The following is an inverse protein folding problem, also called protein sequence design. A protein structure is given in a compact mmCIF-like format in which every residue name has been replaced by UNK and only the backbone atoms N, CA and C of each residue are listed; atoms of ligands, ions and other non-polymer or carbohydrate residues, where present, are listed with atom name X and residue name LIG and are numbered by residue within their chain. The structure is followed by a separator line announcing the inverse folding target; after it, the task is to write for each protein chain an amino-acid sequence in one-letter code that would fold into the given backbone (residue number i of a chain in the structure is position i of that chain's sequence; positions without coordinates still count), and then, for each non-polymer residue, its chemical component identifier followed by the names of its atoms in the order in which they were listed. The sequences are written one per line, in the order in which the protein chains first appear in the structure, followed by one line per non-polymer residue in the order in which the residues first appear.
data_IF_305163957608
#
_entry.id   IF_305163957608
#
_cell.length_a   1.000
_cell.length_b   1.000
_cell.length_c   1.000
_cell.angle_alpha   90.00
_cell.angle_beta   90.00
_cell.angle_gamma   90.00
#
_symmetry.space_group_name_H-M   'P 1'
#
loop_
_entity.id
_entity.type
_entity.pdbx_description
1 polymer ?
#
# COMPACT_ATOMS: atom_id res chain seq x y z
N UNK A 1 -14.63 10.01 34.49
CA UNK A 1 -13.78 11.42 34.35
C UNK A 1 -13.79 11.31 33.00
N UNK A 2 -14.55 12.48 32.36
CA UNK A 2 -14.11 12.93 30.90
C UNK A 2 -12.67 13.31 30.47
N UNK A 3 -11.47 12.84 29.31
CA UNK A 3 -11.51 14.55 28.75
C UNK A 3 -10.70 13.86 27.31
N UNK A 4 -11.82 14.61 26.45
CA UNK A 4 -11.64 14.29 24.97
C UNK A 4 -11.09 15.86 24.56
N UNK A 5 -9.80 15.60 23.65
CA UNK A 5 -9.70 16.57 22.81
C UNK A 5 -9.14 16.26 21.53
N UNK A 6 -9.79 16.93 20.21
CA UNK A 6 -9.46 16.70 18.91
C UNK A 6 -7.96 17.78 18.43
N UNK A 7 -6.94 17.51 18.18
CA UNK A 7 -5.83 18.37 17.51
C UNK A 7 -6.33 19.06 16.31
N UNK A 8 -6.90 20.11 16.00
CA UNK A 8 -7.48 20.78 14.70
C UNK A 8 -5.30 21.75 14.44
N UNK A 9 -5.51 22.25 13.00
CA UNK A 9 -4.78 23.00 11.90
C UNK A 9 -4.53 24.43 12.97
N UNK A 10 -3.28 24.53 13.27
CA UNK A 10 -3.12 26.30 13.79
C UNK A 10 -3.03 26.77 12.65
N UNK A 11 -3.62 27.87 12.08
CA UNK A 11 -3.93 29.25 11.73
C UNK A 11 -3.31 30.15 12.78
N UNK A 12 -2.26 30.61 12.22
CA UNK A 12 -1.81 31.98 12.66
C UNK A 12 -2.50 33.16 12.21
N UNK A 13 -3.66 33.35 13.57
CA UNK A 13 -4.11 34.81 13.63
C UNK A 13 -3.19 35.88 14.45
N UNK A 14 -2.61 36.64 13.60
CA UNK A 14 -1.98 37.82 14.33
C UNK A 14 -2.88 38.69 14.66
N UNK A 15 -2.89 38.56 15.97
CA UNK A 15 -3.86 39.47 16.87
C UNK A 15 -2.71 40.67 17.51
N UNK A 16 -2.95 41.61 16.27
CA UNK A 16 -2.42 43.01 16.68
C UNK A 16 -3.12 44.00 17.50
N UNK A 17 -2.01 43.60 18.75
CA UNK A 17 -2.18 44.83 20.07
C UNK A 17 -2.43 46.05 19.57
N UNK A 18 -3.40 46.93 19.28
CA UNK A 18 -3.62 48.46 19.15
C UNK A 18 -3.00 48.70 19.97
N UNK A 19 -1.75 49.30 20.33
CA UNK A 19 -1.10 50.43 21.47
C UNK A 19 -1.73 51.72 20.79
N UNK A 20 -2.65 52.02 21.08
CA UNK A 20 -3.07 53.72 21.29
C UNK A 20 -2.07 54.25 21.79
N UNK A 21 -1.12 54.49 20.81
CA UNK A 21 -0.24 55.93 20.82
C UNK A 21 -1.28 57.26 19.99
N UNK A 22 -1.51 57.70 20.66
CA UNK A 22 -2.62 59.58 20.64
C UNK A 22 -0.98 60.05 19.71
N UNK A 23 -0.67 60.22 18.30
CA UNK A 23 -0.86 60.53 17.58
C UNK A 23 -1.16 61.16 16.90
N UNK A 24 -1.22 62.74 17.98
CA UNK A 24 -1.64 64.18 17.65
C UNK A 24 -1.76 63.67 15.85
N UNK A 25 -2.80 64.11 15.05
CA UNK A 25 -2.69 64.44 13.44
C UNK A 25 -2.81 65.69 13.81
N UNK A 26 -1.24 66.22 13.10
CA UNK A 26 -1.01 67.44 12.57
C UNK A 26 -1.75 67.90 11.73
N UNK A 27 -2.78 68.23 11.42
CA UNK A 27 -3.07 69.02 9.84
C UNK A 27 -2.42 70.23 9.69
N UNK A 28 -1.12 69.67 9.10
CA UNK A 28 -0.56 70.73 8.71
C UNK A 28 -1.45 71.10 7.26
N UNK A 29 -1.79 72.33 7.63
CA UNK A 29 -2.91 72.96 6.85
C UNK A 29 -2.03 73.61 5.64
N UNK A 30 -2.33 72.98 4.34
CA UNK A 30 -2.43 73.36 2.83
C UNK A 30 -1.52 75.03 3.03
N UNK A 31 -0.78 75.34 3.01
CA UNK A 31 -0.45 77.19 2.78
C UNK A 31 -1.11 77.22 1.68
N UNK A 32 -1.81 78.52 1.69
CA UNK A 32 -2.78 79.04 0.28
C UNK A 32 -1.60 79.22 -0.57
N UNK A 33 -1.79 78.67 -1.56
CA UNK A 33 -1.52 78.98 -3.13
C UNK A 33 -1.39 80.30 -3.29
N UNK A 34 -0.08 80.79 -4.00
CA UNK A 34 0.16 82.22 -4.54
C UNK A 34 0.23 82.11 -6.16
N UNK A 35 -1.04 82.54 -6.61
CA UNK A 35 -0.95 82.08 -8.48
C UNK A 35 0.17 82.82 -9.16
N UNK A 36 0.79 82.38 -10.09
CA UNK A 36 1.54 82.39 -10.79
C UNK A 36 0.58 83.19 -12.17
N UNK A 37 1.25 84.47 -12.79
CA UNK A 37 0.41 85.59 -13.36
C UNK A 37 -0.24 84.57 -14.44
N UNK A 38 -2.00 84.72 -14.65
CA UNK A 38 -2.55 84.21 -15.68
C UNK A 38 -2.68 85.23 -16.85
N UNK A 39 -1.73 84.94 -18.00
CA UNK A 39 -2.14 85.91 -18.98
C UNK A 39 -3.17 84.55 -19.78
N UNK A 40 -4.39 85.64 -19.78
CA UNK A 40 -5.92 84.84 -20.10
C UNK A 40 -5.89 84.52 -21.49
N UNK A 41 -5.81 83.62 -22.30
CA UNK A 41 -5.15 82.94 -23.10
C UNK A 41 -4.55 81.31 -23.62
N UNK A 42 -5.56 80.59 -23.53
CA UNK A 42 -5.67 79.17 -23.69
C UNK A 42 -6.70 78.65 -23.18
N UNK A 43 -8.03 78.80 -23.44
CA UNK A 43 -9.24 78.01 -22.89
C UNK A 43 -9.96 76.62 -24.33
N UNK A 44 -8.83 77.13 -25.13
CA UNK A 44 -8.76 75.85 -26.68
C UNK A 44 -8.10 74.50 -26.67
N UNK A 45 -7.18 74.40 -25.77
CA UNK A 45 -5.96 73.42 -25.48
C UNK A 45 -6.36 72.00 -24.74
N UNK A 46 -7.51 71.81 -23.59
CA UNK A 46 -8.00 70.92 -22.72
C UNK A 46 -8.21 69.55 -24.00
N UNK A 47 -8.26 69.55 -24.78
CA UNK A 47 -8.82 68.37 -25.93
C UNK A 47 -8.22 67.69 -25.84
N UNK A 48 -6.62 67.58 -25.60
CA UNK A 48 -5.37 66.02 -25.76
C UNK A 48 -5.03 66.21 -24.44
N UNK A 49 -5.10 66.06 -23.00
CA UNK A 49 -4.47 65.71 -22.45
C UNK A 49 -4.70 63.97 -21.82
N UNK A 50 -4.51 63.16 -22.97
CA UNK A 50 -4.31 61.72 -22.89
C UNK A 50 -3.46 61.19 -22.19
N UNK A 51 -2.06 61.61 -21.97
CA UNK A 51 -0.99 61.12 -20.92
C UNK A 51 -0.95 61.84 -19.73
N UNK A 52 -0.16 60.99 -18.81
CA UNK A 52 -0.02 61.14 -17.29
C UNK A 52 1.14 62.59 -17.72
N UNK A 53 1.93 62.36 -18.43
CA UNK A 53 3.01 64.08 -18.48
C UNK A 53 2.21 65.32 -19.12
N UNK A 54 0.60 65.02 -19.82
CA UNK A 54 -0.27 66.01 -19.81
C UNK A 54 -0.77 66.59 -18.93
N UNK A 55 -1.42 65.37 -18.48
CA UNK A 55 -2.44 65.60 -16.97
C UNK A 55 -1.34 65.84 -15.80
N UNK A 56 -0.47 65.53 -15.88
CA UNK A 56 0.79 66.20 -14.14
C UNK A 56 1.05 67.65 -14.88
N UNK A 57 1.35 67.88 -16.05
CA UNK A 57 1.98 69.27 -16.51
C UNK A 57 0.47 70.03 -16.19
N UNK A 58 -0.23 69.88 -16.82
CA UNK A 58 -1.48 70.75 -16.72
C UNK A 58 -2.52 71.00 -15.37
N UNK A 59 -2.36 69.94 -14.50
CA UNK A 59 -3.47 69.56 -14.27
C UNK A 59 -2.84 68.95 -12.03
N UNK A 60 -2.06 68.04 -12.35
CA UNK A 60 -1.86 67.69 -11.23
C UNK A 60 -0.66 68.15 -10.32
N UNK A 61 0.61 68.77 -10.88
CA UNK A 61 1.25 69.35 -10.76
C UNK A 61 1.09 70.99 -10.09
N UNK A 62 0.73 71.45 -10.67
CA UNK A 62 0.19 73.09 -10.17
C UNK A 62 -0.78 73.11 -9.36
N UNK A 63 -2.24 71.98 -9.01
CA UNK A 63 -3.05 72.33 -8.19
C UNK A 63 -3.26 70.79 -7.17
N UNK A 64 -2.04 70.33 -7.10
CA UNK A 64 -2.47 68.59 -5.94
C UNK A 64 -1.09 68.46 -5.68
N UNK A 65 0.29 68.66 -6.43
CA UNK A 65 1.82 68.00 -5.48
C UNK A 65 2.04 68.55 -4.81
N UNK A 66 1.67 70.09 -4.41
CA UNK A 66 2.08 70.56 -2.96
C UNK A 66 1.76 69.65 -1.63
N UNK A 67 0.72 68.91 -1.91
CA UNK A 67 0.18 68.25 -0.65
C UNK A 67 0.30 66.51 -1.09
N UNK A 68 0.25 66.21 -1.91
CA UNK A 68 0.31 65.08 -2.90
C UNK A 68 1.60 64.58 -3.58
N UNK A 69 3.13 64.96 -3.01
CA UNK A 69 4.03 64.56 -3.50
C UNK A 69 4.95 63.07 -2.88
N UNK A 70 5.76 62.72 -3.25
CA UNK A 70 6.88 61.64 -2.63
C UNK A 70 7.22 62.08 -1.71
N UNK A 71 7.35 63.24 -0.62
CA UNK A 71 7.83 63.96 0.11
C UNK A 71 6.43 64.14 0.87
N UNK A 72 5.28 64.50 0.52
CA UNK A 72 4.34 64.77 1.73
C UNK A 72 3.29 64.11 0.78
N UNK A 73 2.53 63.06 1.27
CA UNK A 73 2.00 61.85 0.84
C UNK A 73 0.51 61.79 1.09
N UNK A 74 0.22 63.15 1.32
CA UNK A 74 -1.18 63.29 2.15
C UNK A 74 -2.45 62.82 1.87
N UNK A 75 -3.13 61.91 2.79
CA UNK A 75 -4.25 60.56 2.88
C UNK A 75 -3.02 59.46 2.17
N UNK A 76 -2.11 59.48 2.05
CA UNK A 76 -1.32 58.07 1.50
C UNK A 76 -1.35 58.82 0.33
N UNK A 77 -1.48 58.87 -0.63
CA UNK A 77 -1.38 59.53 -2.25
C UNK A 77 -0.44 60.57 -2.69
N UNK A 78 0.30 59.61 -3.85
CA UNK A 78 1.78 60.44 -4.39
C UNK A 78 1.53 60.63 -5.57
N UNK A 79 1.24 61.30 -6.29
CA UNK A 79 1.12 61.87 -7.82
C UNK A 79 2.01 62.46 -8.41
N UNK A 80 3.26 62.41 -7.56
CA UNK A 80 4.36 62.67 -8.39
C UNK A 80 5.35 62.04 -9.55
N UNK A 81 4.84 60.72 -9.43
CA UNK A 81 5.42 60.27 -10.72
C UNK A 81 4.43 58.97 -11.18
N UNK A 82 4.31 58.82 -12.55
CA UNK A 82 2.99 57.57 -12.89
C UNK A 82 3.00 56.46 -12.34
N UNK A 83 4.21 55.99 -11.69
CA UNK A 83 3.86 54.92 -11.37
C UNK A 83 3.32 55.12 -9.95
N UNK A 84 3.75 56.03 -9.24
CA UNK A 84 3.11 56.56 -7.78
C UNK A 84 1.94 56.43 -7.86
N UNK A 85 1.19 57.08 -9.04
CA UNK A 85 0.14 57.64 -9.01
C UNK A 85 -1.30 56.35 -9.42
N UNK A 86 -0.74 55.11 -10.23
CA UNK A 86 -1.61 54.44 -10.32
C UNK A 86 -1.31 53.33 -9.02
N UNK A 87 -0.32 53.64 -8.48
CA UNK A 87 -0.20 52.41 -6.83
C UNK A 87 -0.96 53.41 -6.00
N UNK A 88 -1.01 54.10 -5.41
CA UNK A 88 -1.47 55.38 -4.72
C UNK A 88 -2.88 55.28 -4.88
N UNK A 89 -3.64 55.99 -6.40
CA UNK A 89 -5.32 56.31 -6.40
C UNK A 89 -5.39 56.17 -7.86
N UNK A 90 -5.01 55.48 -8.46
CA UNK A 90 -5.56 55.19 -10.07
C UNK A 90 -6.07 53.93 -10.23
N UNK A 91 -7.09 53.18 -10.50
CA UNK A 91 -7.17 52.32 -11.15
C UNK A 91 -7.28 52.11 -12.92
N UNK A 92 -6.48 51.90 -13.10
CA UNK A 92 -6.40 52.32 -15.12
C UNK A 92 -7.37 51.77 -15.43
N UNK A 93 -8.25 52.43 -16.21
CA UNK A 93 -9.45 51.91 -16.96
C UNK A 93 -10.62 51.88 -16.47
N UNK A 94 -10.87 52.64 -15.44
CA UNK A 94 -12.37 52.95 -13.78
C UNK A 94 -12.17 54.10 -13.21
N UNK A 95 -12.21 54.94 -13.86
CA UNK A 95 -12.20 56.38 -13.14
C UNK A 95 -13.05 56.26 -11.76
N UNK A 96 -14.54 54.97 -11.92
CA UNK A 96 -15.23 55.53 -10.76
C UNK A 96 -15.01 54.33 -9.54
N UNK A 97 -13.87 53.74 -9.43
CA UNK A 97 -12.64 52.91 -8.08
C UNK A 97 -11.15 53.81 -8.54
N UNK A 98 -11.05 54.61 -9.01
CA UNK A 98 -9.94 55.74 -8.64
C UNK A 98 -10.17 56.48 -7.76
N UNK A 99 -9.69 56.65 -6.53
CA UNK A 99 -9.61 57.38 -5.33
C UNK A 99 -9.16 58.75 -5.86
N UNK A 100 -8.47 58.83 -7.01
CA UNK A 100 -8.20 60.65 -7.29
C UNK A 100 -9.25 61.02 -7.74
N UNK A 101 -10.07 60.31 -9.04
CA UNK A 101 -11.05 60.86 -9.91
C UNK A 101 -12.59 61.02 -8.58
N UNK A 102 -12.35 59.94 -8.17
CA UNK A 102 -13.34 60.46 -7.33
C UNK A 102 -13.48 61.60 -5.55
N UNK A 103 -12.30 61.92 -5.87
CA UNK A 103 -11.67 63.13 -4.37
C UNK A 103 -12.23 64.73 -4.86
N UNK A 104 -11.31 64.58 -6.57
CA UNK A 104 -11.37 65.79 -7.39
C UNK A 104 -13.21 65.59 -8.22
N UNK A 105 -13.83 64.91 -8.32
CA UNK A 105 -15.15 65.11 -8.72
C UNK A 105 -16.44 65.10 -7.87
N UNK A 106 -15.65 65.01 -6.41
CA UNK A 106 -16.57 65.30 -5.50
C UNK A 106 -16.30 66.16 -4.31
N UNK A 107 -15.91 67.19 -5.28
CA UNK A 107 -14.72 68.67 -5.04
C UNK A 107 -14.59 68.52 -3.42
N UNK A 108 -14.48 67.65 -2.94
CA UNK A 108 -13.35 67.14 -1.72
C UNK A 108 -12.29 67.94 -1.83
N UNK A 109 -11.58 67.55 -2.79
CA UNK A 109 -10.05 68.29 -3.20
C UNK A 109 -10.05 68.55 -4.77
N UNK A 110 -8.80 69.51 -5.05
CA UNK A 110 -7.85 70.46 -3.99
C UNK A 110 -8.80 71.68 -2.88
N UNK A 111 -8.85 71.61 -1.67
CA UNK A 111 -9.37 72.51 -0.73
C UNK A 111 -9.03 73.70 -1.00
N UNK A 112 -8.09 74.26 -1.30
CA UNK A 112 -8.00 75.65 -1.79
C UNK A 112 -8.82 76.22 -2.81
N UNK A 113 -8.52 74.84 -3.87
CA UNK A 113 -9.64 75.78 -5.22
C UNK A 113 -9.94 74.54 -6.02
N UNK A 114 -11.25 74.40 -6.54
CA UNK A 114 -11.83 72.96 -6.62
C UNK A 114 -11.07 73.00 -8.73
N UNK A 115 -10.90 71.72 -8.65
CA UNK A 115 -10.75 71.61 -10.21
C UNK A 115 -12.16 72.36 -11.08
N UNK A 116 -12.05 72.88 -12.39
CA UNK A 116 -12.93 73.38 -13.21
C UNK A 116 -13.72 72.09 -13.56
N UNK A 117 -14.98 71.71 -14.17
CA UNK A 117 -15.35 70.81 -14.60
C UNK A 117 -14.87 70.07 -15.91
N UNK A 118 -14.11 71.22 -16.87
CA UNK A 118 -13.05 70.54 -17.87
C UNK A 118 -11.32 69.85 -17.08
N UNK A 119 -11.32 70.23 -16.25
CA UNK A 119 -9.77 69.33 -15.98
C UNK A 119 -10.71 67.98 -15.02
N UNK A 120 -11.96 68.33 -14.22
CA UNK A 120 -12.26 67.04 -14.09
C UNK A 120 -12.59 65.61 -14.95
N UNK A 121 -13.09 66.64 -15.93
CA UNK A 121 -13.50 65.44 -17.40
C UNK A 121 -11.84 64.99 -17.99
N UNK A 122 -11.11 65.50 -18.20
CA UNK A 122 -9.60 65.54 -18.50
C UNK A 122 -8.74 64.21 -17.64
N UNK A 123 -9.02 64.25 -16.55
CA UNK A 123 -8.38 63.35 -15.45
C UNK A 123 -9.62 62.20 -15.75
N UNK A 124 -11.01 62.14 -15.38
CA UNK A 124 -11.82 61.00 -16.13
C UNK A 124 -11.52 60.01 -17.60
N UNK A 125 -11.14 60.86 -18.49
CA UNK A 125 -11.08 60.65 -19.90
C UNK A 125 -9.29 59.98 -19.73
N UNK A 126 -8.49 60.40 -19.46
CA UNK A 126 -7.52 59.69 -19.06
C UNK A 126 -6.93 58.67 -18.39
N UNK A 127 -7.58 58.31 -17.27
CA UNK A 127 -8.46 57.31 -16.48
C UNK A 127 -8.89 56.26 -17.38
N UNK A 128 -9.78 56.60 -17.97
CA UNK A 128 -10.97 55.72 -18.55
C UNK A 128 -10.21 55.10 -19.98
N UNK A 129 -9.38 55.63 -20.32
CA UNK A 129 -8.47 55.68 -21.59
C UNK A 129 -7.41 54.63 -21.25
N UNK A 130 -7.32 54.03 -20.61
CA UNK A 130 -6.21 53.32 -19.53
C UNK A 130 -4.59 54.04 -18.64
N UNK A 131 -5.09 55.31 -18.44
CA UNK A 131 -4.53 56.09 -17.62
C UNK A 131 -2.86 56.19 -18.58
N UNK A 132 -2.94 56.59 -19.69
CA UNK A 132 -1.88 56.13 -20.33
C UNK A 132 -0.21 57.01 -19.69
N UNK A 133 0.85 56.89 -20.00
CA UNK A 133 2.16 56.81 -19.91
C UNK A 133 2.45 58.21 -20.44
N UNK A 134 3.66 58.49 -20.32
CA UNK A 134 4.20 59.66 -20.61
C UNK A 134 4.45 59.45 -22.38
N UNK A 135 4.73 57.77 -22.76
CA UNK A 135 4.78 57.76 -24.04
C UNK A 135 3.17 57.41 -24.97
N UNK A 136 2.10 57.89 -24.72
CA UNK A 136 0.78 57.02 -24.79
C UNK A 136 0.99 55.63 -24.92
N UNK A 137 1.08 55.22 -23.69
CA UNK A 137 1.44 53.40 -23.62
C UNK A 137 0.19 53.14 -22.34
N UNK A 138 -0.35 52.24 -22.15
CA UNK A 138 -0.92 51.50 -20.47
C UNK A 138 -0.58 51.16 -19.78
N UNK A 139 -0.43 50.81 -19.22
CA UNK A 139 0.74 49.91 -18.10
C UNK A 139 -0.21 48.35 -18.61
N UNK A 140 1.44 48.20 -18.64
CA UNK A 140 1.16 46.57 -18.67
C UNK A 140 0.38 45.77 -17.47
N UNK A 141 -0.49 44.37 -18.04
CA UNK A 141 -0.70 43.97 -17.15
C UNK A 141 -0.44 42.55 -17.49
N UNK A 142 0.12 41.86 -16.40
CA UNK A 142 1.22 40.17 -16.63
C UNK A 142 -0.11 39.83 -16.55
N UNK A 143 0.30 38.44 -17.35
CA UNK A 143 -0.26 37.54 -17.78
C UNK A 143 -1.28 36.17 -16.80
N UNK A 144 -2.58 36.02 -16.75
CA UNK A 144 -3.08 35.39 -15.87
C UNK A 144 -2.57 33.91 -16.12
N UNK A 145 -2.15 32.93 -14.95
CA UNK A 145 -1.85 31.76 -15.26
C UNK A 145 -2.09 30.65 -14.47
N UNK A 146 -2.89 29.70 -15.27
CA UNK A 146 -2.99 28.54 -14.41
C UNK A 146 -2.37 27.15 -15.25
N UNK A 147 -1.91 26.76 -13.86
CA UNK A 147 -1.18 24.94 -14.29
C UNK A 147 -1.72 23.53 -14.14
N UNK A 148 -3.37 24.11 -13.80
CA UNK A 148 -4.65 23.14 -13.77
C UNK A 148 -4.34 22.41 -12.36
N UNK A 149 -5.50 21.86 -12.18
CA UNK A 149 -5.98 21.49 -11.08
C UNK A 149 -4.59 19.87 -10.45
N UNK A 150 -4.53 19.93 -9.48
CA UNK A 150 -3.43 18.91 -9.10
C UNK A 150 -4.25 17.44 -9.46
N UNK A 151 -3.11 16.19 -9.73
CA UNK A 151 -3.54 15.24 -9.87
C UNK A 151 -3.10 14.37 -8.89
N UNK A 152 -4.65 13.22 -8.44
CA UNK A 152 -3.85 11.81 -7.86
C UNK A 152 -3.84 10.58 -8.77
N UNK A 153 -3.10 9.73 -9.32
CA UNK A 153 -2.78 8.61 -9.95
C UNK A 153 -2.08 7.28 -9.03
N UNK A 154 -2.34 6.10 -9.64
CA UNK A 154 -1.61 4.87 -9.60
C UNK A 154 -0.30 4.73 -10.13
N UNK A 155 0.04 4.12 -10.34
CA UNK A 155 0.69 3.26 -11.10
C UNK A 155 0.21 1.94 -11.32
N UNK A 156 1.13 1.06 -12.20
CA UNK A 156 2.25 1.64 -13.30
C UNK A 156 1.13 2.77 -14.37
N UNK A 157 2.12 4.23 -14.21
CA UNK A 157 1.78 4.42 -15.05
C UNK A 157 3.07 5.25 -16.04
N UNK A 158 3.41 5.26 -17.40
CA UNK A 158 4.11 5.13 -17.57
C UNK A 158 4.67 6.71 -18.59
N UNK A 159 3.05 7.79 -18.36
CA UNK A 159 3.48 8.99 -18.54
C UNK A 159 2.12 9.75 -18.60
N UNK A 160 2.06 10.99 -17.42
CA UNK A 160 1.28 11.61 -16.83
C UNK A 160 1.21 13.21 -17.91
N UNK A 161 0.24 13.78 -18.23
CA UNK A 161 -0.29 14.89 -19.30
C UNK A 161 -0.57 15.80 -18.07
N UNK A 162 0.01 17.08 -18.08
CA UNK A 162 -0.43 18.63 -17.78
C UNK A 162 -1.08 19.60 -18.93
N UNK A 163 -1.83 19.95 -18.07
CA UNK A 163 -2.36 21.11 -19.54
C UNK A 163 -2.42 22.63 -18.55
N UNK A 164 -1.60 23.50 -18.90
CA UNK A 164 -1.87 24.82 -18.92
C UNK A 164 -2.27 25.68 -19.60
N UNK A 165 -2.88 27.16 -18.53
CA UNK A 165 -3.30 28.03 -19.56
C UNK A 165 -2.66 29.27 -19.10
N UNK A 166 -2.37 30.11 -20.12
CA UNK A 166 -2.10 31.42 -19.94
C UNK A 166 -2.75 32.53 -20.92
N UNK A 167 -3.69 33.77 -20.31
CA UNK A 167 -4.56 34.94 -21.35
C UNK A 167 -3.95 36.18 -20.39
N UNK A 168 -3.51 36.76 -21.79
CA UNK A 168 -3.24 38.44 -21.59
C UNK A 168 -4.59 38.95 -21.89
N UNK A 169 -4.96 40.53 -21.14
CA UNK A 169 -6.33 41.49 -21.11
C UNK A 169 -5.69 42.23 -22.27
N UNK A 170 -4.51 42.88 -21.95
CA UNK A 170 -4.13 44.07 -22.74
C UNK A 170 -3.14 43.82 -23.90
N UNK A 171 -2.44 42.33 -23.77
CA UNK A 171 -1.30 41.98 -25.28
C UNK A 171 -1.74 40.29 -25.44
N UNK A 172 -0.56 40.14 -25.52
CA UNK A 172 -0.15 38.60 -26.22
C UNK A 172 0.55 37.68 -25.49
N UNK A 173 0.43 36.55 -24.95
CA UNK A 173 1.25 35.41 -24.03
C UNK A 173 1.99 34.74 -25.04
N UNK A 174 3.38 35.57 -25.15
CA UNK A 174 4.59 35.19 -26.34
C UNK A 174 6.08 34.03 -25.89
N UNK A 175 5.40 33.92 -24.33
CA UNK A 175 6.20 32.26 -23.55
C UNK A 175 5.42 31.58 -22.61
N UNK A 176 5.99 30.75 -22.71
CA UNK A 176 5.34 29.55 -22.00
C UNK A 176 6.38 28.66 -21.00
N UNK A 177 6.82 28.14 -19.82
CA UNK A 177 7.56 27.43 -19.11
C UNK A 177 7.01 26.18 -18.37
N UNK A 178 7.44 25.45 -18.52
CA UNK A 178 7.37 24.28 -17.36
C UNK A 178 8.79 23.71 -16.39
N UNK A 179 8.57 23.82 -15.67
CA UNK A 179 9.70 23.20 -14.64
C UNK A 179 9.43 22.49 -13.60
N UNK A 180 10.16 21.31 -13.42
CA UNK A 180 9.94 20.68 -11.72
C UNK A 180 10.77 21.29 -10.96
N UNK A 181 9.60 21.35 -9.92
CA UNK A 181 10.21 22.31 -9.09
C UNK A 181 10.92 21.07 -7.59
N UNK A 182 10.11 20.22 -7.46
CA UNK A 182 10.15 19.38 -6.91
C UNK A 182 9.80 17.86 -6.74
N UNK A 183 10.48 16.56 -6.36
CA UNK A 183 9.89 15.15 -6.86
C UNK A 183 11.15 14.40 -5.99
N UNK A 184 10.86 13.00 -5.67
CA UNK A 184 11.45 11.69 -5.64
C UNK A 184 12.43 11.88 -6.25
N UNK A 185 12.47 11.93 -8.00
CA UNK A 185 13.47 11.93 -8.82
C UNK A 185 12.95 12.92 -10.19
N UNK A 186 14.11 12.71 -10.96
CA UNK A 186 13.63 14.33 -11.59
C UNK A 186 13.30 13.38 -12.81
N UNK A 187 11.55 13.80 -13.21
CA UNK A 187 11.21 13.53 -14.78
C UNK A 187 11.60 13.82 -15.95
N UNK A 188 11.12 13.02 -16.48
CA UNK A 188 11.18 13.74 -18.10
C UNK A 188 10.40 14.43 -18.70
N UNK A 189 10.53 15.74 -19.20
CA UNK A 189 9.51 16.40 -19.45
C UNK A 189 9.93 16.50 -21.09
N UNK A 190 8.66 16.46 -21.80
CA UNK A 190 8.43 16.75 -23.24
C UNK A 190 7.42 17.75 -23.38
N UNK A 191 7.87 18.73 -24.41
CA UNK A 191 6.58 19.96 -24.37
C UNK A 191 6.27 20.95 -23.74
N UNK A 192 7.67 21.35 -22.90
CA UNK A 192 7.88 22.10 -21.32
C UNK A 192 7.63 23.77 -21.90
N UNK A 193 7.94 23.73 -22.85
CA UNK A 193 7.77 25.42 -23.52
C UNK A 193 6.02 25.54 -24.49
N UNK A 194 5.19 24.46 -24.05
CA UNK A 194 3.63 24.79 -24.52
C UNK A 194 2.69 24.62 -23.31
N UNK A 195 1.69 24.70 -23.76
CA UNK A 195 0.69 24.27 -22.86
C UNK A 195 0.19 23.44 -22.23
N UNK A 196 0.80 22.12 -23.42
CA UNK A 196 0.53 20.56 -23.05
C UNK A 196 2.08 20.15 -22.34
N UNK A 197 2.18 19.63 -21.34
CA UNK A 197 3.54 19.25 -20.27
C UNK A 197 3.02 17.53 -20.53
N UNK A 198 3.93 16.56 -21.01
CA UNK A 198 3.89 15.52 -20.74
C UNK A 198 5.33 14.81 -20.02
N UNK A 199 4.80 14.24 -18.92
CA UNK A 199 5.86 14.01 -17.46
C UNK A 199 6.28 12.36 -17.98
N UNK A 200 7.40 11.88 -17.98
CA UNK A 200 7.58 10.25 -17.77
C UNK A 200 8.68 10.18 -17.39
N UNK A 201 8.96 8.71 -17.00
CA UNK A 201 10.27 8.56 -15.59
C UNK A 201 9.60 8.66 -14.09
N UNK A 202 8.51 8.90 -13.95
CA UNK A 202 8.01 8.66 -12.61
C UNK A 202 8.12 7.51 -11.94
N UNK A 203 8.47 7.85 -10.50
CA UNK A 203 8.15 6.22 -9.46
C UNK A 203 7.02 7.62 -8.47
N UNK A 204 7.07 6.47 -7.69
CA UNK A 204 5.79 6.73 -6.33
C UNK A 204 6.15 7.55 -5.49
N UNK A 205 5.30 9.01 -5.07
CA UNK A 205 5.44 9.88 -4.77
C UNK A 205 4.72 11.37 -4.96
N UNK A 206 5.28 12.54 -4.59
CA UNK A 206 4.49 13.70 -5.07
C UNK A 206 5.65 14.43 -5.58
N UNK A 207 5.22 14.78 -6.75
CA UNK A 207 5.78 16.24 -7.62
C UNK A 207 5.20 17.34 -7.47
N UNK A 208 6.22 18.48 -7.95
CA UNK A 208 5.03 19.52 -8.20
C UNK A 208 6.06 20.13 -9.60
N UNK A 209 5.27 21.22 -10.04
CA UNK A 209 5.51 21.63 -11.37
C UNK A 209 4.77 22.91 -11.17
N UNK A 210 6.06 23.74 -11.63
CA UNK A 210 5.72 25.62 -12.21
C UNK A 210 5.10 25.31 -13.94
N UNK A 211 4.20 26.07 -13.69
CA UNK A 211 3.81 26.73 -15.10
C UNK A 211 4.24 28.10 -15.10
N UNK A 212 5.13 28.78 -16.07
CA UNK A 212 5.14 30.49 -16.32
C UNK A 212 5.12 30.57 -17.48
N UNK A 213 4.17 32.19 -17.75
CA UNK A 213 4.24 32.70 -19.15
C UNK A 213 4.80 34.24 -18.86
N UNK A 214 5.07 34.73 -19.91
CA UNK A 214 5.99 35.96 -20.16
C UNK A 214 4.61 36.63 -21.52
N UNK A 215 4.24 37.90 -21.03
CA UNK A 215 3.41 38.60 -22.20
C UNK A 215 4.57 39.45 -23.07
N UNK A 216 3.84 39.76 -24.21
CA UNK A 216 4.70 40.52 -25.53
C UNK A 216 5.37 41.86 -25.19
N UNK A 217 5.33 42.54 -23.91
CA UNK A 217 5.97 43.44 -23.21
C UNK A 217 6.97 43.00 -22.14
N UNK A 218 7.16 41.88 -21.94
CA UNK A 218 7.59 41.58 -20.65
C UNK A 218 7.14 41.20 -19.01
N UNK A 219 5.54 41.47 -19.09
CA UNK A 219 4.81 40.90 -18.13
C UNK A 219 5.29 39.62 -17.60
N UNK A 220 5.03 39.09 -16.29
CA UNK A 220 5.20 37.70 -16.02
C UNK A 220 4.38 36.92 -15.23
N UNK A 221 3.50 35.75 -15.30
CA UNK A 221 2.71 35.14 -14.34
C UNK A 221 3.02 33.93 -14.33
N UNK A 222 2.57 33.18 -12.99
CA UNK A 222 2.85 31.74 -12.85
C UNK A 222 1.56 30.90 -11.91
N UNK A 223 1.70 29.90 -11.94
CA UNK A 223 1.33 28.86 -11.24
C UNK A 223 1.82 27.40 -10.93
N UNK A 224 1.25 26.56 -9.77
CA UNK A 224 1.97 25.35 -10.08
C UNK A 224 0.92 24.39 -9.44
N UNK A 225 1.24 23.26 -10.02
CA UNK A 225 0.13 22.04 -9.80
C UNK A 225 1.47 20.43 -8.95
N UNK A 226 0.86 19.77 -8.50
CA UNK A 226 1.13 19.13 -7.73
C UNK A 226 0.30 17.59 -8.51
N UNK A 227 1.40 16.99 -8.84
CA UNK A 227 0.69 15.24 -8.82
C UNK A 227 0.92 14.08 -8.15
N UNK A 228 0.55 13.37 -7.54
CA UNK A 228 1.14 12.45 -7.00
C UNK A 228 0.40 11.27 -7.32
N UNK A 229 1.60 10.26 -6.97
CA UNK A 229 1.80 9.08 -7.73
C UNK A 229 1.59 7.70 -6.79
N UNK A 230 0.54 7.20 -6.26
CA UNK A 230 0.65 5.87 -5.42
C UNK A 230 1.01 4.55 -6.23
N UNK A 231 1.65 3.50 -5.35
CA UNK A 231 1.44 2.14 -6.16
C UNK A 231 0.42 1.80 -5.77
N UNK A 232 0.34 1.06 -7.26
CA UNK A 232 -1.50 0.16 -6.72
C UNK A 232 -0.70 -0.96 -5.93
N UNK A 233 -1.50 -1.11 -4.96
CA UNK A 233 -1.73 -2.06 -3.93
C UNK A 233 -2.60 -2.74 -4.71
N UNK A 234 -2.34 -4.14 -5.13
CA UNK A 234 -2.61 -5.29 -5.42
C UNK A 234 -3.17 -5.71 -3.68
N UNK A 235 -4.87 -5.92 -3.79
CA UNK A 235 -5.10 -6.24 -2.36
C UNK A 235 -4.50 -8.16 -2.19
N UNK A 236 -3.74 -8.86 -1.17
CA UNK A 236 -2.91 -9.97 -1.00
C UNK A 236 -3.98 -10.95 -1.05
N UNK A 237 -3.27 -12.11 -2.15
CA UNK A 237 -4.42 -13.02 -2.21
C UNK A 237 -3.89 -13.91 -0.81
N UNK A 238 -4.39 -14.80 -0.48
CA UNK A 238 -4.61 -15.98 0.45
C UNK A 238 -3.40 -16.91 0.09
N UNK A 239 -2.39 -17.66 0.38
CA UNK A 239 -2.09 -18.77 -0.07
C UNK A 239 -2.79 -19.76 0.05
N UNK A 240 -2.47 -21.12 -0.73
CA UNK A 240 -3.17 -22.00 -0.75
C UNK A 240 -2.26 -23.14 0.44
N UNK A 241 -2.82 -23.92 1.45
CA UNK A 241 -2.05 -24.79 2.02
C UNK A 241 -2.88 -26.39 1.75
N UNK A 242 -1.98 -27.10 1.58
CA UNK A 242 -1.97 -28.87 1.31
C UNK A 242 -1.57 -29.66 2.32
N UNK A 243 -2.20 -30.00 2.95
CA UNK A 243 -1.38 -30.99 3.95
C UNK A 243 -1.41 -32.49 3.31
N UNK A 244 -1.93 -32.79 1.97
CA UNK A 244 -0.88 -34.09 1.33
C UNK A 244 -2.68 -34.81 1.54
N UNK A 245 -2.52 -36.24 1.18
CA UNK A 245 -3.71 -37.16 1.33
C UNK A 245 -3.86 -37.54 2.41
N UNK A 246 -4.71 -37.79 2.89
CA UNK A 246 -5.06 -38.76 4.27
C UNK A 246 -4.19 -40.49 3.81
N UNK A 247 -3.75 -41.12 5.14
CA UNK A 247 -2.66 -41.95 4.65
C UNK A 247 -2.96 -43.13 5.80
N UNK A 248 -2.78 -44.14 5.40
CA UNK A 248 -2.50 -45.47 6.60
C UNK A 248 -1.10 -45.87 7.12
N UNK A 249 -1.15 -46.40 8.18
CA UNK A 249 -0.08 -46.91 8.74
C UNK A 249 -0.08 -48.45 9.80
N UNK A 250 0.27 -49.51 9.45
CA UNK A 250 0.46 -51.00 10.18
C UNK A 250 1.32 -50.94 11.19
N UNK A 251 1.18 -51.51 12.14
CA UNK A 251 2.00 -51.89 13.56
C UNK A 251 2.67 -52.73 12.88
N UNK A 252 3.93 -52.78 13.24
CA UNK A 252 5.05 -52.53 14.06
C UNK A 252 5.53 -51.36 14.01
N UNK A 253 5.46 -51.05 12.34
CA UNK A 253 6.01 -49.44 11.60
C UNK A 253 5.19 -48.17 12.50
N UNK A 254 6.01 -47.57 13.82
CA UNK A 254 5.53 -46.70 13.69
C UNK A 254 5.91 -44.85 13.53
N UNK A 255 6.29 -44.73 12.75
CA UNK A 255 7.12 -43.71 12.04
C UNK A 255 6.34 -43.50 10.42
N UNK A 256 6.23 -41.92 10.26
CA UNK A 256 5.96 -41.89 8.62
C UNK A 256 6.19 -40.70 8.47
N UNK A 257 6.72 -40.34 7.24
CA UNK A 257 7.07 -39.05 6.47
C UNK A 257 5.63 -38.88 5.55
N UNK A 258 5.31 -37.08 6.39
CA UNK A 258 3.92 -36.63 5.72
C UNK A 258 5.08 -35.90 4.65
N UNK A 259 4.14 -35.58 3.08
CA UNK A 259 4.69 -34.28 2.18
C UNK A 259 3.14 -33.51 2.09
N UNK A 260 3.21 -32.63 2.67
CA UNK A 260 2.49 -31.09 2.49
C UNK A 260 3.49 -29.99 1.40
N UNK A 261 2.82 -29.07 0.92
CA UNK A 261 2.68 -28.13 0.17
C UNK A 261 2.26 -26.71 0.04
N UNK A 262 2.89 -25.41 -0.34
CA UNK A 262 1.74 -24.61 0.00
C UNK A 262 2.22 -23.61 -1.50
N UNK A 263 1.39 -22.93 -2.16
CA UNK A 263 1.52 -21.89 -3.25
C UNK A 263 0.74 -20.31 -2.69
N UNK A 264 1.27 -19.86 -3.59
CA UNK A 264 0.74 -18.18 -3.26
C UNK A 264 0.73 -17.70 -4.75
N UNK A 265 0.00 -16.75 -5.65
CA UNK A 265 -0.83 -16.41 -7.25
C UNK A 265 0.09 -15.43 -7.01
N UNK A 266 0.43 -14.45 -6.11
CA UNK A 266 0.42 -13.19 -6.43
C UNK A 266 1.84 -12.60 -5.84
N UNK A 267 2.37 -13.82 -4.73
CA UNK A 267 3.11 -13.75 -4.22
C UNK A 267 4.33 -14.97 -3.81
N UNK A 268 4.78 -15.17 -2.82
CA UNK A 268 5.73 -16.13 -2.33
C UNK A 268 5.06 -16.79 -1.19
N UNK A 269 5.61 -18.34 -0.77
CA UNK A 269 5.24 -18.93 0.33
C UNK A 269 6.51 -18.70 1.20
N UNK A 270 6.38 -17.71 2.67
CA UNK A 270 7.53 -17.58 3.64
C UNK A 270 7.74 -18.45 4.71
N UNK A 271 6.68 -19.63 5.00
CA UNK A 271 6.80 -20.21 5.81
C UNK A 271 5.58 -21.41 6.11
N UNK A 272 6.47 -22.34 6.40
CA UNK A 272 5.50 -23.54 6.31
C UNK A 272 5.33 -24.01 8.35
N UNK A 273 4.28 -24.25 8.85
CA UNK A 273 4.18 -25.15 10.15
C UNK A 273 3.19 -26.12 10.03
N UNK A 274 3.60 -26.92 10.80
CA UNK A 274 3.08 -28.22 11.01
C UNK A 274 2.23 -28.60 12.51
N UNK A 275 1.52 -28.90 13.10
CA UNK A 275 1.00 -29.30 13.89
C UNK A 275 0.02 -30.52 14.62
N UNK A 276 0.06 -31.23 15.77
CA UNK A 276 -0.58 -32.29 15.56
C UNK A 276 -2.01 -31.58 16.18
N UNK A 277 -3.44 -31.76 15.53
CA UNK A 277 -4.44 -31.41 16.11
C UNK A 277 -5.36 -32.30 17.32
N UNK A 278 -5.26 -33.64 16.91
CA UNK A 278 -5.48 -34.84 17.78
C UNK A 278 -5.24 -36.28 17.35
N UNK A 279 -5.01 -37.14 18.32
CA UNK A 279 -4.55 -38.14 18.44
C UNK A 279 -4.79 -39.11 19.58
N UNK A 280 -4.50 -40.46 19.75
CA UNK A 280 -4.57 -41.67 21.12
C UNK A 280 -3.05 -40.81 21.78
N UNK A 281 -2.25 -40.37 21.44
CA UNK A 281 -0.94 -39.82 22.07
C UNK A 281 -0.38 -38.98 21.24
N UNK A 282 0.74 -38.02 22.13
CA UNK A 282 0.93 -37.02 20.92
C UNK A 282 2.72 -37.67 20.59
N UNK A 283 2.64 -37.28 19.28
CA UNK A 283 3.45 -38.04 18.24
C UNK A 283 4.76 -36.91 18.40
N UNK A 284 6.08 -37.72 18.33
CA UNK A 284 7.05 -36.67 17.82
C UNK A 284 7.08 -36.31 16.58
N UNK A 285 7.84 -34.60 16.01
CA UNK A 285 7.55 -34.34 15.14
C UNK A 285 8.79 -33.88 14.85
N UNK A 286 9.18 -34.23 13.79
CA UNK A 286 10.22 -33.62 13.12
C UNK A 286 10.31 -32.88 11.76
N UNK A 287 10.51 -32.01 11.76
CA UNK A 287 10.38 -30.91 10.46
C UNK A 287 8.94 -29.98 10.51
N UNK A 288 8.91 -30.10 11.60
CA UNK A 288 7.26 -29.29 11.42
C UNK A 288 7.61 -27.72 10.88
N UNK A 289 8.76 -27.14 10.80
CA UNK A 289 8.76 -25.92 10.53
C UNK A 289 9.15 -26.51 8.65
N UNK A 290 8.59 -26.96 7.88
CA UNK A 290 9.05 -27.66 6.60
C UNK A 290 7.87 -28.33 5.98
N UNK A 291 7.59 -28.36 4.82
CA UNK A 291 6.72 -28.80 3.75
C UNK A 291 6.29 -30.29 4.37
N UNK A 292 7.62 -30.85 4.43
CA UNK A 292 8.29 -32.41 5.02
C UNK A 292 7.99 -32.72 6.02
N UNK A 293 7.32 -33.60 6.71
CA UNK A 293 7.07 -33.60 8.28
C UNK A 293 7.16 -35.33 7.91
N UNK A 294 7.99 -35.76 9.78
CA UNK A 294 8.19 -36.43 9.73
C UNK A 294 7.10 -36.73 11.27
N UNK A 295 6.69 -37.57 11.12
CA UNK A 295 5.82 -38.28 12.92
C UNK A 295 6.44 -39.51 13.13
N UNK A 296 6.19 -39.84 14.65
CA UNK A 296 6.95 -40.80 15.55
C UNK A 296 6.56 -41.09 16.41
N UNK A 297 6.61 -42.45 17.10
CA UNK A 297 5.93 -42.73 18.25
C UNK A 297 4.75 -43.18 18.41
N UNK A 298 4.11 -43.68 17.02
CA UNK A 298 2.68 -43.29 16.68
C UNK A 298 2.36 -45.24 17.37
N UNK A 299 0.78 -44.89 18.01
CA UNK A 299 0.06 -45.81 18.75
C UNK A 299 -0.67 -46.18 17.86
N UNK A 300 -1.67 -47.39 18.01
CA UNK A 300 -2.95 -47.77 17.44
C UNK A 300 -3.89 -46.56 17.62
N UNK A 301 -4.59 -45.67 16.11
CA UNK A 301 -5.58 -45.36 16.18
C UNK A 301 -5.68 -44.52 15.26
N UNK A 302 -6.34 -42.99 15.00
CA UNK A 302 -5.98 -41.53 14.04
C UNK A 302 -5.29 -40.60 14.33
N UNK A 303 -4.94 -39.93 14.00
CA UNK A 303 -4.15 -38.65 14.11
C UNK A 303 -4.52 -37.55 13.32
N UNK A 304 -4.79 -36.59 13.46
CA UNK A 304 -5.12 -35.05 12.66
C UNK A 304 -4.17 -34.17 12.93
N UNK A 305 -3.55 -33.65 11.48
CA UNK A 305 -2.30 -33.41 11.42
C UNK A 305 -2.63 -32.26 10.67
N UNK A 306 -2.13 -30.51 11.05
CA UNK A 306 -3.36 -29.87 10.34
C UNK A 306 -1.26 -28.61 9.93
N UNK A 307 -1.20 -28.85 8.45
CA UNK A 307 -0.57 -27.42 7.86
C UNK A 307 -1.21 -26.35 7.75
N UNK A 308 -0.10 -25.26 8.20
CA UNK A 308 -0.15 -23.57 8.46
C UNK A 308 0.77 -23.48 6.91
N UNK A 309 0.78 -22.53 6.03
CA UNK A 309 1.02 -22.04 5.25
C UNK A 309 0.69 -20.53 5.27
N UNK A 310 2.38 -19.70 5.59
CA UNK A 310 1.85 -17.85 5.23
C UNK A 310 2.73 -17.87 4.00
N UNK A 311 1.98 -16.60 3.59
CA UNK A 311 2.85 -16.06 2.39
C UNK A 311 3.25 -15.03 2.43
N UNK A 312 4.52 -14.37 2.30
CA UNK A 312 5.35 -13.34 2.03
C UNK A 312 5.15 -11.73 2.37
N UNK A 313 3.38 -11.48 2.66
CA UNK A 313 2.87 -10.51 3.12
C UNK A 313 2.14 -10.85 4.47
N UNK A 314 2.07 -12.31 4.89
CA UNK A 314 1.64 -12.69 6.41
C UNK A 314 0.25 -12.83 6.59
N UNK A 315 -0.21 -13.11 5.35
CA UNK A 315 -1.28 -13.75 5.23
C UNK A 315 -1.34 -15.23 5.33
N UNK A 316 -2.35 -16.67 5.89
CA UNK A 316 -1.95 -17.62 6.35
C UNK A 316 -3.02 -18.49 5.68
N UNK A 317 -3.23 -19.89 5.30
CA UNK A 317 -4.09 -20.65 4.92
C UNK A 317 -3.63 -22.05 5.78
N UNK A 318 -4.65 -22.71 6.18
CA UNK A 318 -4.63 -24.15 6.70
C UNK A 318 -4.81 -25.07 6.11
N UNK A 319 -4.62 -26.71 5.77
CA UNK A 319 -5.18 -27.72 5.92
C UNK A 319 -4.71 -28.85 6.55
N UNK A 320 -5.63 -29.78 6.43
CA UNK A 320 -5.71 -31.23 7.71
C UNK A 320 -5.64 -32.23 7.27
N UNK A 321 -4.98 -32.76 7.12
CA UNK A 321 -4.88 -34.47 7.09
C UNK A 321 -4.73 -35.81 8.11
N UNK A 322 -5.64 -36.50 7.67
CA UNK A 322 -6.02 -37.81 8.56
C UNK A 322 -4.70 -38.87 8.55
N UNK A 323 -3.85 -39.29 10.01
CA UNK A 323 -3.18 -40.71 9.41
C UNK A 323 -3.70 -42.14 10.44
N UNK A 324 -4.18 -42.27 9.99
CA UNK A 324 -4.97 -43.83 10.44
C UNK A 324 -3.32 -44.83 11.05
N UNK A 325 -3.64 -45.55 12.29
CA UNK A 325 -2.59 -46.59 12.29
C UNK A 325 -3.76 -47.59 13.20
N UNK A 326 -2.61 -48.68 12.16
CA UNK A 326 -3.42 -49.55 12.32
C UNK A 326 -2.84 -50.61 13.20
N UNK A 327 -3.39 -51.59 14.40
CA UNK A 327 -2.66 -52.79 14.95
C UNK A 327 -1.62 -53.71 14.45
N UNK A 328 -1.17 -54.28 15.16
CA UNK A 328 -0.18 -55.27 14.03
C UNK A 328 -0.85 -56.22 14.13
N UNK A 329 -0.60 -57.01 13.19
CA UNK A 329 -0.90 -58.09 12.37
C UNK A 329 -0.97 -59.29 14.15
N UNK A 330 -1.73 -60.03 14.49
CA UNK A 330 -1.88 -60.52 15.46
C UNK A 330 -1.42 -61.94 14.90
N UNK A 331 -0.01 -62.38 15.03
CA UNK A 331 0.44 -63.49 14.69
C UNK A 331 -0.39 -64.54 15.54
N UNK A 332 -0.99 -65.77 15.15
CA UNK A 332 -1.74 -66.38 16.31
C UNK A 332 -0.75 -67.43 16.21
N UNK A 333 -0.33 -67.51 17.24
CA UNK A 333 0.51 -68.64 17.67
C UNK A 333 -0.29 -69.94 17.63
N UNK A 334 0.05 -70.98 17.21
CA UNK A 334 -0.18 -72.20 17.47
C UNK A 334 0.12 -72.91 18.54
N UNK A 335 -1.05 -73.51 19.32
CA UNK A 335 -0.59 -73.84 20.85
C UNK A 335 -0.60 -75.21 20.48
N UNK A 336 -0.66 -76.63 21.47
CA UNK A 336 -0.88 -77.82 21.80
C UNK A 336 -1.99 -78.16 21.26
N UNK A 337 -3.77 -77.18 22.21
CA UNK A 337 -4.54 -77.95 22.11
C UNK A 337 -5.25 -77.47 20.27
N UNK A 338 -4.50 -76.98 19.74
CA UNK A 338 -4.78 -76.84 18.47
C UNK A 338 -4.50 -77.99 17.30
N UNK A 339 -3.81 -78.18 17.95
CA UNK A 339 -2.55 -79.50 17.09
C UNK A 339 -3.05 -80.74 16.98
N UNK A 340 -3.49 -81.09 19.00
CA UNK A 340 -3.46 -82.04 19.16
C UNK A 340 -4.89 -82.21 19.15
N UNK A 341 -5.82 -81.54 18.92
CA UNK A 341 -7.69 -82.01 18.94
C UNK A 341 -7.60 -81.88 17.30
N UNK A 342 -6.83 -81.52 16.40
CA UNK A 342 -7.20 -81.53 14.62
C UNK A 342 -6.31 -82.56 14.48
N UNK A 343 -4.66 -83.16 15.11
CA UNK A 343 -4.36 -84.06 14.39
C UNK A 343 -3.42 -85.46 15.25
N UNK A 344 -3.53 -84.95 16.50
CA UNK A 344 -2.25 -86.27 17.29
C UNK A 344 -3.46 -86.97 17.54
N UNK A 345 -4.98 -86.56 18.61
CA UNK A 345 -6.26 -87.36 18.69
C UNK A 345 -6.73 -88.32 17.45
N UNK A 346 -7.20 -87.32 16.77
CA UNK A 346 -7.50 -88.09 15.53
C UNK A 346 -6.77 -89.03 14.87
N UNK A 347 -5.39 -88.66 14.18
CA UNK A 347 -4.83 -89.20 13.29
C UNK A 347 -3.15 -90.61 13.99
N UNK A 348 -2.60 -90.21 15.27
CA UNK A 348 -1.62 -90.76 16.13
C UNK A 348 -2.02 -91.54 17.44
N UNK A 349 -2.82 -90.58 17.91
CA UNK A 349 -3.07 -91.77 19.54
C UNK A 349 -3.69 -92.83 19.78
N UNK A 350 -4.36 -93.52 18.84
CA UNK A 350 -4.99 -95.01 18.55
C UNK A 350 -3.57 -95.85 18.74
N UNK A 351 -2.86 -95.20 18.06
CA UNK A 351 -1.54 -96.29 18.07
C UNK A 351 -0.29 -95.92 18.54
N UNK A 352 -0.45 -94.80 19.20
CA UNK A 352 0.66 -94.19 20.29
C UNK A 352 0.44 -93.84 21.50
N UNK A 353 -0.16 -94.24 22.42
CA UNK A 353 -0.92 -94.22 23.74
C UNK A 353 -0.28 -94.97 24.78
N UNK A 354 -0.53 -94.50 25.92
CA UNK A 354 -0.81 -95.72 27.04
C UNK A 354 -0.70 -96.75 27.10
N UNK A 355 0.03 -97.79 27.04
CA UNK A 355 -0.10 -99.46 26.86
C UNK A 355 0.12 -99.98 25.35
N UNK A 356 0.10 -98.62 24.32
CA UNK A 356 0.02 -98.97 23.21
C UNK A 356 1.54 -97.82 22.33
N UNK A 357 2.51 -98.17 22.82
CA UNK A 357 3.48 -97.36 22.28
C UNK A 357 4.15 -97.47 21.30
N UNK A 358 3.47 -97.95 20.12
CA UNK A 358 4.31 -98.19 18.83
C UNK A 358 5.59 -97.64 18.37
N UNK A 359 6.47 -98.15 17.95
CA UNK A 359 7.74 -97.21 17.30
C UNK A 359 8.54 -96.53 18.48
N UNK A 360 8.26 -96.74 19.54
CA UNK A 360 8.44 -95.80 20.82
C UNK A 360 7.85 -94.91 21.42
N UNK A 361 6.93 -94.35 20.77
CA UNK A 361 6.00 -92.99 20.99
C UNK A 361 4.82 -92.92 21.87
N UNK A 362 4.76 -92.35 22.49
CA UNK A 362 3.26 -91.95 22.93
C UNK A 362 2.48 -90.86 23.01
N UNK A 363 1.89 -90.21 23.00
CA UNK A 363 1.31 -88.99 22.28
C UNK A 363 0.20 -88.79 23.23
N UNK A 364 -0.74 -89.69 23.77
CA UNK A 364 -1.74 -88.98 25.10
C UNK A 364 -1.69 -87.99 25.96
N UNK A 365 -0.39 -87.09 25.73
CA UNK A 365 -0.55 -86.00 26.62
C UNK A 365 0.68 -85.19 26.15
N UNK A 366 0.46 -83.70 26.41
CA UNK A 366 1.67 -82.70 25.84
C UNK A 366 2.64 -83.40 26.52
N UNK A 367 3.30 -83.56 27.73
CA UNK A 367 4.47 -84.12 28.50
C UNK A 367 5.09 -85.22 27.46
N UNK A 368 4.53 -86.04 27.22
CA UNK A 368 5.03 -87.77 26.32
C UNK A 368 5.26 -87.30 24.76
N UNK A 369 4.22 -86.36 24.39
CA UNK A 369 4.22 -86.07 23.11
C UNK A 369 6.29 -84.96 22.99
N UNK A 370 6.34 -83.95 24.39
CA UNK A 370 7.40 -82.98 24.44
C UNK A 370 8.95 -83.94 24.88
N UNK A 371 8.71 -85.35 24.90
CA UNK A 371 9.95 -86.21 25.01
C UNK A 371 10.48 -86.99 23.71
N UNK A 372 9.82 -85.94 22.23
CA UNK A 372 10.10 -86.21 20.95
C UNK A 372 10.09 -84.74 20.10
N UNK A 373 9.53 -84.29 20.72
CA UNK A 373 10.05 -82.40 20.03
C UNK A 373 10.90 -81.90 20.90
N UNK A 374 12.01 -81.47 19.76
CA UNK A 374 12.62 -80.14 20.33
C UNK A 374 11.95 -78.79 19.99
N UNK A 375 11.80 -78.40 21.29
CA UNK A 375 11.20 -76.66 20.74
C UNK A 375 12.28 -75.98 20.18
N UNK A 376 11.83 -74.84 19.31
CA UNK A 376 12.31 -74.10 18.41
C UNK A 376 13.11 -74.57 16.83
N UNK A 377 12.98 -76.18 17.26
CA UNK A 377 13.50 -76.77 16.07
C UNK A 377 12.57 -78.01 15.47
N UNK A 378 11.81 -77.59 14.88
CA UNK A 378 11.10 -78.52 14.11
C UNK A 378 11.90 -79.91 13.03
N UNK A 379 13.44 -79.13 12.43
CA UNK A 379 14.26 -80.41 11.76
C UNK A 379 14.79 -80.98 12.72
N UNK A 380 15.12 -80.99 14.08
CA UNK A 380 15.56 -81.87 15.23
C UNK A 380 14.58 -82.60 16.05
N UNK A 381 13.66 -82.32 15.80
CA UNK A 381 12.47 -82.99 16.42
C UNK A 381 11.80 -84.19 15.52
N UNK A 382 12.20 -85.10 16.55
CA UNK A 382 12.20 -87.07 16.18
C UNK A 382 10.72 -86.73 15.68
N UNK A 383 9.55 -86.28 16.46
CA UNK A 383 7.81 -86.36 15.97
C UNK A 383 8.16 -85.81 14.47
N UNK A 384 8.50 -84.68 14.15
CA UNK A 384 8.12 -84.05 12.98
C UNK A 384 8.85 -84.18 11.67
N UNK A 385 9.72 -85.02 12.04
CA UNK A 385 11.03 -86.08 11.14
C UNK A 385 10.06 -87.38 10.54
N UNK A 386 9.22 -88.10 11.90
CA UNK A 386 8.92 -89.53 11.65
C UNK A 386 7.74 -89.41 10.76
N UNK A 387 6.93 -87.90 10.53
CA UNK A 387 5.70 -87.62 9.44
C UNK A 387 5.90 -87.45 8.54
N UNK A 388 7.17 -87.17 8.20
CA UNK A 388 7.68 -86.56 6.67
C UNK A 388 7.76 -87.55 5.62
N UNK A 389 8.07 -88.90 5.98
CA UNK A 389 8.46 -89.73 4.90
C UNK A 389 7.40 -90.71 4.28
N UNK A 390 6.01 -89.88 4.93
CA UNK A 390 4.35 -90.51 4.68
C UNK A 390 4.33 -92.09 4.51
N UNK A 391 5.05 -92.79 5.86
CA UNK A 391 4.93 -94.08 6.57
C UNK A 391 4.09 -94.03 8.00
N UNK A 392 3.73 -92.67 8.24
CA UNK A 392 3.25 -92.91 9.27
C UNK A 392 1.98 -91.14 9.16
N UNK A 393 0.88 -91.32 9.76
CA UNK A 393 0.32 -92.83 10.02
C UNK A 393 -0.09 -93.64 9.33
N UNK A 394 -0.52 -95.03 9.57
CA UNK A 394 -0.67 -95.55 8.20
C UNK A 394 -2.20 -96.10 7.80
N UNK A 395 -2.86 -94.91 8.38
CA UNK A 395 -4.29 -95.32 7.83
C UNK A 395 -4.15 -93.96 6.93
N UNK A 396 -3.12 -93.42 6.47
CA UNK A 396 -3.15 -92.18 5.62
C UNK A 396 -1.95 -91.27 5.98
N UNK A 397 -1.12 -90.66 5.14
CA UNK A 397 -0.50 -89.69 5.16
C UNK A 397 -1.11 -88.82 6.01
N UNK A 398 -0.21 -87.53 6.38
CA UNK A 398 -0.86 -86.05 6.80
C UNK A 398 -0.71 -85.64 5.73
N UNK A 399 -1.34 -84.52 5.59
CA UNK A 399 -1.39 -83.85 4.27
C UNK A 399 -0.32 -82.43 4.70
N UNK A 400 0.25 -81.84 3.66
CA UNK A 400 1.27 -80.82 3.70
C UNK A 400 1.38 -79.67 4.71
N UNK A 401 -0.59 -79.49 4.79
CA UNK A 401 -1.16 -78.08 5.63
C UNK A 401 -1.11 -78.95 7.27
N UNK A 402 -1.24 -79.95 7.50
CA UNK A 402 -1.39 -81.25 8.89
C UNK A 402 0.38 -80.69 9.29
N UNK A 403 1.03 -81.31 8.43
CA UNK A 403 2.81 -80.97 8.77
C UNK A 403 3.35 -80.21 9.02
N UNK A 404 2.64 -78.53 8.19
CA UNK A 404 2.76 -77.52 8.07
C UNK A 404 2.22 -76.42 9.77
N UNK A 405 1.37 -77.56 10.24
CA UNK A 405 0.85 -76.93 11.65
C UNK A 405 1.55 -76.88 12.70
N UNK A 406 2.04 -78.34 12.55
CA UNK A 406 3.32 -79.60 13.38
C UNK A 406 4.70 -78.65 13.21
N UNK A 407 4.92 -78.17 12.69
CA UNK A 407 5.86 -77.32 11.96
C UNK A 407 6.28 -76.56 12.83
N UNK A 408 4.95 -75.48 12.70
CA UNK A 408 4.86 -74.05 12.91
C UNK A 408 4.61 -73.68 14.56
N UNK A 409 4.14 -74.72 14.90
CA UNK A 409 4.00 -75.33 16.53
C UNK A 409 5.10 -75.36 16.87
N UNK A 410 5.65 -76.08 16.45
CA UNK A 410 7.65 -76.68 17.05
C UNK A 410 8.37 -75.66 17.48
N UNK A 411 8.38 -74.58 16.07
CA UNK A 411 9.26 -73.43 15.71
C UNK A 411 8.52 -72.24 16.82
N UNK A 412 7.58 -72.23 17.07
CA UNK A 412 6.96 -71.40 17.86
C UNK A 412 7.28 -71.86 19.82
N UNK A 413 8.27 -73.09 19.48
CA UNK A 413 8.66 -73.02 21.28
C UNK A 413 7.64 -74.37 21.35
N UNK A 414 6.56 -74.65 20.40
CA UNK A 414 5.90 -76.14 21.06
C UNK A 414 5.19 -76.12 22.73
N UNK A 415 4.86 -74.74 22.11
CA UNK A 415 3.68 -74.23 23.37
C UNK A 415 2.80 -74.90 24.21
N UNK A 416 2.47 -74.73 25.05
CA UNK A 416 1.31 -75.29 26.18
C UNK A 416 0.07 -74.75 25.92
N UNK A 417 -0.65 -74.83 25.89
CA UNK A 417 -2.22 -73.78 26.28
C UNK A 417 -1.81 -72.72 26.34
#
# INVERSE_FOLDING_TARGET
MADNVYGMNKYKIFLSVVLVIGVAVIFQNCAPFTPPDLNTGEFSSVTNLDTFEAINSKILKPKCLDCHSSTLSSGGVDLSTYASTLETSVTSGDANSSSLYLSVASGSMPIAENLSSVEIVAIKNWINSGAKDSTGSVANQNPIVSAGADKMLQLPQAKVTLMGSATDSDGTVVSMSWIQLSGPNTAMLSGANTPTLTVSGVIAGSYTFLFSATDDVGGAGSDTVTVTLTEQQLANVLPTANAGADQTLTLPTNSKTINGSGSDSDGTVASYSWTQVSGPNNATMSGSAKATLTVSGLIEGEYTFMLTVVDNMGAKATDNMILKVNPAPVVSVVKFSDINQTIFVPRCVSCHKTGNAKGGYVMDSYTKIMAKVTPNNANASRLYLSVQNNSMPTSGSLSTAEKNKIRDWINAGALNN
#
